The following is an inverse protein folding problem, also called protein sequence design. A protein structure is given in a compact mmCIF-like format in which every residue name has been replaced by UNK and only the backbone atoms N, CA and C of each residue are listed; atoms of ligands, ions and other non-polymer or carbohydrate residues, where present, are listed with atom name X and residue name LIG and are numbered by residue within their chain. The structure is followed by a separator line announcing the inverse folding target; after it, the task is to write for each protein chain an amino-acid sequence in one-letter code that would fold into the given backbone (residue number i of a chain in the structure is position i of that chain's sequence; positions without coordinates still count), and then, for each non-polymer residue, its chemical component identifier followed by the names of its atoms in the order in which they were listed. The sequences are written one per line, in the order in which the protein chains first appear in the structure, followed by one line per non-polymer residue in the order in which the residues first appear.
data_IF_745697354226
#
_entry.id   IF_745697354226
#
_cell.length_a   1.000
_cell.length_b   1.000
_cell.length_c   1.000
_cell.angle_alpha   90.00
_cell.angle_beta   90.00
_cell.angle_gamma   90.00
#
_symmetry.space_group_name_H-M   'P 1'
#
loop_
_entity.id
_entity.type
_entity.pdbx_description
1 polymer ?
#
# COMPACT_ATOMS: atom_id res chain seq x y z
N UNK A 1 24.26 -2.22 -4.26
CA UNK A 1 23.02 -2.17 -2.73
C UNK A 1 22.55 -0.69 -2.55
N UNK A 2 22.88 0.14 -3.42
CA UNK A 2 22.19 1.84 -2.94
C UNK A 2 20.85 1.87 -3.10
N UNK A 3 20.41 1.50 -4.15
CA UNK A 3 19.41 1.36 -4.63
C UNK A 3 18.11 1.27 -3.94
N UNK A 4 17.54 0.33 -3.36
CA UNK A 4 17.06 -0.41 -2.40
C UNK A 4 16.63 0.39 -1.21
N UNK A 5 17.86 0.72 -0.29
CA UNK A 5 17.74 1.96 0.49
C UNK A 5 17.85 3.10 0.38
N UNK A 6 17.89 4.05 -0.47
CA UNK A 6 17.08 4.97 -0.94
C UNK A 6 15.80 5.28 -1.51
N UNK A 7 15.28 4.27 -2.32
CA UNK A 7 13.87 3.91 -2.61
C UNK A 7 12.93 3.61 -1.23
N UNK A 8 13.45 2.39 -0.09
CA UNK A 8 13.13 2.33 1.16
C UNK A 8 12.61 3.53 2.13
N UNK A 9 13.58 4.66 1.70
CA UNK A 9 13.68 5.74 2.38
C UNK A 9 12.64 6.50 1.59
N UNK A 10 12.52 6.92 0.83
CA UNK A 10 11.48 7.58 -0.18
C UNK A 10 10.37 7.02 0.51
N UNK A 11 10.03 5.66 0.42
CA UNK A 11 8.64 5.09 1.04
C UNK A 11 8.52 5.73 2.21
N UNK A 12 9.37 5.51 2.90
CA UNK A 12 9.17 5.33 4.73
C UNK A 12 8.76 7.28 4.51
N UNK A 13 9.58 7.89 4.28
CA UNK A 13 9.25 9.61 4.24
C UNK A 13 8.16 9.82 3.70
N UNK A 14 7.41 9.41 2.68
CA UNK A 14 5.94 10.11 2.06
C UNK A 14 5.23 9.11 2.58
N UNK A 15 4.95 8.10 3.00
CA UNK A 15 4.05 6.71 3.24
C UNK A 15 3.85 6.32 4.66
N UNK A 16 5.22 6.26 5.14
CA UNK A 16 5.02 6.07 6.98
C UNK A 16 4.70 4.35 6.36
N UNK A 17 3.69 3.92 7.36
CA UNK A 17 3.24 2.43 7.87
C UNK A 17 1.49 2.86 6.89
N UNK A 18 1.69 3.64 6.14
CA UNK A 18 0.31 3.58 5.54
C UNK A 18 0.31 2.87 4.26
N UNK A 19 -0.31 2.01 3.87
CA UNK A 19 -0.49 1.51 2.43
C UNK A 19 -0.49 2.56 1.45
N UNK A 20 0.50 1.77 0.38
CA UNK A 20 0.74 2.64 -1.12
C UNK A 20 0.26 2.54 -2.09
N UNK A 21 0.38 2.70 -3.42
CA UNK A 21 0.63 2.39 -4.64
C UNK A 21 1.36 2.56 -5.41
N UNK A 22 1.81 1.26 -6.22
CA UNK A 22 3.20 1.41 -6.42
C UNK A 22 3.57 2.37 -8.12
N UNK A 23 2.31 2.97 -8.71
CA UNK A 23 2.13 4.42 -9.29
C UNK A 23 2.34 5.75 -9.09
N UNK A 24 2.17 5.87 -7.08
CA UNK A 24 2.77 6.79 -6.69
C UNK A 24 4.50 6.89 -6.92
N UNK A 25 5.16 5.76 -6.83
CA UNK A 25 6.47 5.88 -7.01
C UNK A 25 6.90 6.60 -8.35
N UNK A 26 6.32 7.16 -9.04
CA UNK A 26 6.38 7.60 -10.39
C UNK A 26 7.00 8.96 -9.70
N UNK A 27 6.73 9.93 -8.97
CA UNK A 27 7.33 10.91 -8.38
C UNK A 27 8.90 10.97 -8.09
N UNK A 28 9.39 9.15 -7.37
CA UNK A 28 10.71 9.19 -7.16
C UNK A 28 11.57 9.24 -8.31
N UNK A 29 11.14 8.31 -9.48
CA UNK A 29 11.81 8.15 -10.33
C UNK A 29 10.77 7.36 -11.33
N UNK A 30 10.87 7.14 -12.91
CA UNK A 30 10.99 6.15 -14.20
C UNK A 30 10.43 5.00 -13.37
N UNK A 31 10.22 3.78 -13.45
CA UNK A 31 9.89 2.95 -13.77
C UNK A 31 10.74 1.78 -13.67
N UNK A 32 11.39 1.82 -15.34
CA UNK A 32 12.55 1.13 -15.27
C UNK A 32 13.77 1.32 -14.46
N UNK A 33 13.75 2.47 -14.01
CA UNK A 33 14.96 2.83 -12.81
C UNK A 33 14.64 2.52 -11.38
N UNK A 34 13.82 2.62 -10.83
CA UNK A 34 13.09 2.26 -9.46
C UNK A 34 12.43 0.14 -9.56
N UNK A 35 12.65 0.07 -10.39
CA UNK A 35 11.77 -1.03 -10.63
C UNK A 35 13.05 -2.90 -9.84
N UNK A 36 14.37 -3.21 -9.86
CA UNK A 36 15.14 -3.27 -9.20
C UNK A 36 15.13 -3.57 -7.88
N UNK A 37 14.59 -2.10 -7.61
CA UNK A 37 15.01 -1.90 -6.61
C UNK A 37 13.71 -2.03 -5.06
N UNK A 38 12.67 -2.11 -6.13
CA UNK A 38 11.77 -2.33 -5.65
C UNK A 38 10.97 -3.88 -5.32
N UNK A 39 11.79 -4.12 -6.46
CA UNK A 39 11.95 -6.23 -6.24
C UNK A 39 12.88 -6.76 -5.15
N UNK A 40 13.59 -6.10 -4.97
CA UNK A 40 14.89 -6.12 -4.00
C UNK A 40 13.90 -5.86 -2.98
N UNK A 41 12.93 -4.98 -2.60
CA UNK A 41 12.54 -4.47 -1.25
C UNK A 41 11.30 -5.78 -1.08
N UNK A 42 10.29 -5.98 -2.10
CA UNK A 42 9.78 -7.29 -2.03
C UNK A 42 10.73 -8.48 -1.26
N UNK A 43 11.28 -8.50 -2.03
CA UNK A 43 12.02 -10.16 -1.84
C UNK A 43 12.52 -10.16 -0.68
N UNK A 44 13.08 -9.13 0.56
CA UNK A 44 13.82 -8.74 1.50
C UNK A 44 12.82 -9.06 2.35
N UNK A 45 11.05 -8.87 2.06
CA UNK A 45 9.98 -8.53 3.03
C UNK A 45 10.28 -7.27 3.91
N UNK A 46 10.79 -6.02 3.16
CA UNK A 46 10.89 -4.48 3.64
C UNK A 46 9.91 -3.97 2.96
N UNK A 47 8.68 -4.89 2.39
CA UNK A 47 7.86 -4.22 1.91
C UNK A 47 6.68 -4.83 1.34
N UNK A 48 5.02 -4.98 1.68
CA UNK A 48 4.58 -5.74 1.28
C UNK A 48 3.76 -5.79 0.25
N UNK A 49 3.43 -6.55 -0.20
CA UNK A 49 2.23 -6.11 -1.35
C UNK A 49 0.92 -7.17 -1.05
N UNK A 50 -0.29 -5.90 -1.78
CA UNK A 50 -1.29 -6.72 -1.30
C UNK A 50 -2.22 -6.84 -2.90
N UNK A 51 -2.38 -7.73 -3.32
CA UNK A 51 -2.79 -8.08 -4.74
C UNK A 51 -4.27 -7.79 -4.57
N UNK A 52 -4.59 -7.66 -6.05
CA UNK A 52 -6.47 -7.58 -6.45
C UNK A 52 -6.97 -8.95 -6.20
N UNK A 53 -7.93 -8.53 -5.06
CA UNK A 53 -9.11 -9.89 -4.63
C UNK A 53 -9.81 -9.95 -5.75
N UNK A 54 -10.11 -11.06 -6.47
CA UNK A 54 -11.21 -11.53 -7.57
C UNK A 54 -11.98 -12.62 -6.83
N UNK A 55 -13.18 -12.37 -6.99
CA UNK A 55 -13.85 -13.49 -6.50
C UNK A 55 -14.22 -14.58 -7.27
N UNK A 56 -14.18 -15.72 -6.46
CA UNK A 56 -13.12 -16.88 -7.04
C UNK A 56 -14.33 -17.76 -8.01
N UNK A 57 -15.68 -17.44 -8.26
CA UNK A 57 -16.71 -17.57 -9.80
C UNK A 57 -16.71 -16.47 -10.45
N UNK A 58 -16.05 -15.56 -10.24
CA UNK A 58 -15.83 -14.38 -10.96
C UNK A 58 -16.90 -13.69 -11.45
N UNK A 59 -17.70 -13.70 -10.02
CA UNK A 59 -19.68 -13.16 -10.10
C UNK A 59 -19.56 -12.00 -9.58
N UNK A 60 -20.29 -10.49 -9.93
CA UNK A 60 -20.51 -9.58 -9.17
C UNK A 60 -20.27 -9.45 -7.69
N UNK A 61 -19.26 -8.24 -7.28
CA UNK A 61 -18.93 -8.08 -5.75
C UNK A 61 -19.71 -6.94 -5.79
N UNK A 62 -20.42 -6.40 -4.29
CA UNK A 62 -20.73 -5.83 -3.75
C UNK A 62 -20.31 -5.07 -2.78
N UNK A 63 -20.15 -3.70 -2.43
CA UNK A 63 -19.21 -3.30 -1.26
C UNK A 63 -19.60 -2.58 -0.31
N UNK A 64 -19.74 -2.05 1.24
CA UNK A 64 -20.00 -0.90 1.79
C UNK A 64 -19.17 -0.85 2.78
N UNK A 65 -18.93 0.11 3.42
CA UNK A 65 -17.71 0.48 4.11
C UNK A 65 -17.98 1.50 5.35
N UNK A 66 -18.04 1.63 6.49
CA UNK A 66 -17.97 2.68 7.30
C UNK A 66 -16.76 2.62 8.60
N UNK A 67 -16.78 3.94 8.77
CA UNK A 67 -15.98 3.77 10.11
C UNK A 67 -16.41 4.32 11.45
N UNK A 68 -16.22 3.65 12.35
CA UNK A 68 -17.39 3.94 13.74
C UNK A 68 -16.25 3.91 14.87
N UNK A 69 -16.54 5.10 15.31
CA UNK A 69 -15.63 5.69 17.01
C UNK A 69 -16.73 4.95 17.99
N UNK A 70 -16.15 3.99 18.65
CA UNK A 70 -16.91 3.47 20.39
C UNK A 70 -16.54 4.47 21.25
N UNK A 71 -17.10 4.83 21.98
CA UNK A 71 -17.09 5.36 23.46
C UNK A 71 -17.95 4.79 24.47
N UNK A 72 -18.06 5.59 25.77
CA UNK A 72 -18.44 5.26 26.80
C UNK A 72 -20.16 4.96 26.40
N UNK A 73 -20.30 6.40 26.00
CA UNK A 73 -21.74 6.38 25.35
C UNK A 73 -22.40 5.72 24.66
N UNK A 74 -21.33 5.46 23.76
CA UNK A 74 -22.30 4.18 22.04
C UNK A 74 -21.39 4.13 21.32
N UNK A 75 -21.61 3.61 20.06
CA UNK A 75 -20.85 3.91 18.61
C UNK A 75 -21.66 5.06 17.59
N UNK A 76 -20.78 6.03 17.33
CA UNK A 76 -20.73 7.01 16.11
C UNK A 76 -20.53 6.49 14.99
N UNK A 77 -21.13 6.57 14.08
CA UNK A 77 -20.96 6.85 12.47
C UNK A 77 -20.19 7.62 12.35
N UNK A 78 -19.21 7.79 11.47
CA UNK A 78 -18.34 9.27 11.52
C UNK A 78 -18.29 9.13 10.06
N UNK A 79 -18.36 8.09 8.77
CA UNK A 79 -18.16 8.60 7.26
C UNK A 79 -19.60 8.06 6.39
#
# INVERSE_FOLDING_TARGET
HGGAKRLLRFIENNFRTLPFAERWLKEYAPREKYLPAFSELLSSKAIFAYPVFIEASGKMVAQAEHTVLVDKDGAIQLT
#
